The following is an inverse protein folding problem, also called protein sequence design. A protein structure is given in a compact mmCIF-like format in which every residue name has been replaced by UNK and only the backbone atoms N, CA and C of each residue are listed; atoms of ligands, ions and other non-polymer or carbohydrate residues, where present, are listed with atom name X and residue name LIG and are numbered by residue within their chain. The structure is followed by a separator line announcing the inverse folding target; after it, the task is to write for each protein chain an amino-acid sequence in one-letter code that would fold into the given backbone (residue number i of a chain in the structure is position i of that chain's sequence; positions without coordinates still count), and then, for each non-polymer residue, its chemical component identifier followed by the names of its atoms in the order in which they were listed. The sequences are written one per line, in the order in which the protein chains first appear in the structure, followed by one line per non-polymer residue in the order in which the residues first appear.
data_IF_788598732352
#
_entry.id   IF_788598732352
#
_cell.length_a   1.000
_cell.length_b   1.000
_cell.length_c   1.000
_cell.angle_alpha   90.00
_cell.angle_beta   90.00
_cell.angle_gamma   90.00
#
_symmetry.space_group_name_H-M   'P 1'
#
loop_
_entity.id
_entity.type
_entity.pdbx_description
1 polymer ?
#
# COMPACT_ATOMS: atom_id res chain seq x y z
N UNK A 1 21.22 10.59 8.51
CA UNK A 1 20.65 11.91 8.76
C UNK A 1 19.78 12.19 9.59
N UNK A 2 20.16 12.93 10.42
CA UNK A 2 19.28 12.96 11.22
C UNK A 2 18.48 14.56 11.39
N UNK A 3 17.05 14.72 10.81
CA UNK A 3 16.85 16.38 11.31
C UNK A 3 16.34 16.33 12.81
N UNK A 4 16.73 17.47 12.61
CA UNK A 4 16.64 18.31 14.03
C UNK A 4 15.33 19.64 13.76
N UNK A 5 14.55 19.29 14.18
CA UNK A 5 13.33 20.33 14.14
C UNK A 5 13.50 21.79 14.90
N UNK A 6 12.87 22.96 14.72
CA UNK A 6 13.00 23.67 15.33
C UNK A 6 12.96 24.36 16.93
N UNK A 7 12.69 23.14 17.24
CA UNK A 7 12.58 22.72 18.65
C UNK A 7 13.83 21.73 19.47
N UNK A 8 14.90 21.96 18.34
CA UNK A 8 15.99 20.65 19.04
C UNK A 8 15.86 19.17 19.32
N UNK A 9 14.51 18.68 19.01
CA UNK A 9 14.12 17.30 19.08
C UNK A 9 14.43 16.47 17.88
N UNK A 10 14.99 15.48 18.00
CA UNK A 10 15.11 14.29 16.51
C UNK A 10 14.13 13.83 16.25
N UNK A 11 13.61 14.26 15.10
CA UNK A 11 12.53 13.78 14.27
C UNK A 11 12.56 12.54 13.52
N UNK A 12 11.86 11.72 13.44
CA UNK A 12 11.78 10.23 13.27
C UNK A 12 12.30 10.88 11.22
N UNK A 13 13.19 10.85 11.09
CA UNK A 13 13.10 10.92 9.15
C UNK A 13 13.45 10.00 8.85
N UNK A 14 12.08 9.42 8.36
CA UNK A 14 12.07 8.42 7.18
C UNK A 14 11.51 9.06 5.84
N UNK A 15 11.84 8.22 4.66
CA UNK A 15 11.49 9.26 3.70
C UNK A 15 11.18 8.36 2.36
N UNK A 16 9.63 8.26 1.76
CA UNK A 16 9.45 7.99 0.56
C UNK A 16 9.89 8.18 -0.03
N UNK A 17 11.09 7.42 -1.05
CA UNK A 17 11.36 7.81 -2.70
C UNK A 17 10.79 7.13 -3.43
N UNK A 18 10.16 8.07 -4.86
CA UNK A 18 10.07 7.22 -6.12
C UNK A 18 11.79 6.74 -6.43
N UNK A 19 12.01 5.64 -6.22
CA UNK A 19 13.06 5.28 -7.48
C UNK A 19 12.29 4.50 -8.61
N UNK A 20 13.18 5.30 -9.90
CA UNK A 20 12.60 4.78 -10.90
C UNK A 20 13.64 3.77 -11.12
N UNK A 21 12.93 2.43 -10.23
CA UNK A 21 13.56 1.00 -10.57
C UNK A 21 14.33 1.36 -11.96
N UNK A 22 15.48 0.11 -11.67
CA UNK A 22 15.58 -0.14 -13.58
C UNK A 22 14.12 -1.02 -14.43
N UNK A 23 13.82 -0.17 -15.10
CA UNK A 23 12.81 -0.73 -15.84
C UNK A 23 11.23 -1.15 -15.40
N UNK A 24 10.60 0.00 -14.38
CA UNK A 24 9.03 -0.22 -13.86
C UNK A 24 8.67 1.20 -12.84
N UNK A 25 8.49 2.41 -13.98
CA UNK A 25 8.03 3.35 -13.06
C UNK A 25 6.07 3.47 -13.34
N UNK A 26 5.84 2.48 -14.34
CA UNK A 26 4.49 2.21 -14.57
C UNK A 26 3.88 1.32 -13.47
N UNK A 27 2.32 1.31 -13.45
CA UNK A 27 1.24 0.36 -12.41
C UNK A 27 1.73 -0.39 -13.31
N UNK A 28 2.30 -2.01 -12.97
CA UNK A 28 2.00 -2.92 -13.34
C UNK A 28 0.62 -3.62 -13.65
N UNK A 29 0.17 -3.67 -14.67
CA UNK A 29 -1.50 -4.51 -14.92
C UNK A 29 -1.31 -5.79 -15.16
N UNK A 30 -2.39 -6.77 -14.28
CA UNK A 30 -2.41 -8.26 -13.92
C UNK A 30 -3.38 -8.75 -14.95
N UNK A 31 -3.91 -9.38 -15.38
CA UNK A 31 -5.02 -10.34 -16.32
C UNK A 31 -6.25 -9.40 -15.55
N UNK A 32 -7.47 -9.58 -15.87
CA UNK A 32 -9.40 -9.10 -15.58
C UNK A 32 -9.53 -9.60 -14.22
N UNK A 33 -10.07 -9.51 -13.41
CA UNK A 33 -10.28 -10.16 -12.34
C UNK A 33 -11.59 -11.88 -13.17
N UNK A 34 -12.06 -11.41 -14.62
CA UNK A 34 -12.64 -11.88 -14.27
C UNK A 34 -11.99 -13.50 -15.32
N UNK A 35 -10.76 -13.49 -15.62
CA UNK A 35 -9.59 -14.53 -16.19
C UNK A 35 -9.59 -15.48 -14.45
N UNK A 36 -8.91 -14.76 -13.72
CA UNK A 36 -9.03 -15.58 -12.48
C UNK A 36 -10.11 -16.18 -11.17
N UNK A 37 -11.27 -15.32 -11.30
CA UNK A 37 -12.33 -15.20 -10.13
C UNK A 37 -13.41 -15.93 -11.27
N UNK A 38 -13.72 -17.59 -11.18
CA UNK A 38 -15.03 -18.26 -12.09
C UNK A 38 -15.77 -18.85 -12.19
N UNK A 39 -15.87 -18.83 -10.70
CA UNK A 39 -16.87 -19.67 -9.84
C UNK A 39 -17.47 -19.28 -8.96
N UNK A 40 -18.48 -19.41 -8.27
CA UNK A 40 -19.59 -18.53 -7.24
C UNK A 40 -18.99 -19.05 -6.22
N UNK A 41 -18.29 -19.57 -5.64
CA UNK A 41 -17.55 -20.18 -4.55
C UNK A 41 -15.58 -18.94 -4.53
N UNK A 42 -15.44 -19.05 -5.83
CA UNK A 42 -14.37 -17.81 -5.83
C UNK A 42 -14.70 -16.17 -5.81
N UNK A 43 -15.69 -15.78 -6.24
CA UNK A 43 -16.43 -15.05 -6.35
C UNK A 43 -16.76 -14.30 -4.86
N UNK A 44 -17.74 -15.37 -4.30
CA UNK A 44 -17.79 -14.93 -2.49
C UNK A 44 -16.46 -14.77 -1.72
N UNK A 45 -15.78 -15.84 -2.09
CA UNK A 45 -14.12 -15.68 -1.35
C UNK A 45 -13.35 -14.13 -1.74
N UNK A 46 -13.78 -13.60 -2.90
CA UNK A 46 -13.24 -12.78 -3.35
C UNK A 46 -13.89 -11.18 -2.58
N UNK A 47 -15.34 -11.27 -2.59
CA UNK A 47 -16.07 -10.13 -1.94
C UNK A 47 -15.55 -10.03 -0.25
N UNK A 48 -15.26 -11.38 0.10
CA UNK A 48 -15.23 -11.29 1.83
C UNK A 48 -14.31 -11.10 1.77
N UNK A 49 -13.41 -11.10 1.39
CA UNK A 49 -11.49 -10.80 1.49
C UNK A 49 -11.88 -9.04 1.25
N UNK A 50 -12.36 -8.72 -0.09
CA UNK A 50 -12.34 -7.23 -0.13
C UNK A 50 -13.36 -6.72 0.84
N UNK A 51 -14.12 -7.11 1.45
CA UNK A 51 -14.86 -6.24 2.67
C UNK A 51 -13.39 -6.52 4.36
N UNK A 52 -13.29 -7.67 4.29
CA UNK A 52 -13.03 -8.42 5.69
C UNK A 52 -11.55 -7.45 5.67
N UNK A 53 -10.57 -7.62 4.68
CA UNK A 53 -9.27 -7.04 4.61
C UNK A 53 -8.43 -5.73 3.95
N UNK A 54 -9.93 -5.36 3.19
CA UNK A 54 -9.55 -4.07 2.40
C UNK A 54 -10.68 -2.92 3.00
N UNK A 55 -11.34 -3.18 3.64
CA UNK A 55 -12.81 -2.60 4.40
C UNK A 55 -13.82 -1.86 3.11
N UNK A 56 -14.04 -2.36 2.02
CA UNK A 56 -14.21 -1.90 1.22
C UNK A 56 -15.56 -2.56 1.26
N UNK A 57 -16.80 -1.73 0.89
CA UNK A 57 -18.22 -1.55 1.35
C UNK A 57 -18.51 -2.95 0.20
N UNK A 58 -19.57 -3.71 0.91
CA UNK A 58 -19.68 -5.20 0.39
C UNK A 58 -20.46 -4.95 -1.03
N UNK A 59 -21.28 -3.90 -1.47
CA UNK A 59 -22.42 -3.69 -2.42
C UNK A 59 -20.85 -3.37 -3.61
N UNK A 60 -19.81 -2.41 -3.46
CA UNK A 60 -18.64 -2.18 -3.89
C UNK A 60 -18.09 -3.38 -4.44
N UNK A 61 -17.65 -4.40 -3.70
CA UNK A 61 -17.15 -5.46 -3.44
C UNK A 61 -18.02 -6.20 -4.59
N UNK A 62 -19.19 -6.42 -4.31
CA UNK A 62 -20.48 -7.10 -5.39
C UNK A 62 -20.32 -6.34 -6.83
N UNK A 63 -20.14 -5.13 -6.98
CA UNK A 63 -20.71 -4.24 -7.94
C UNK A 63 -18.88 -5.01 -9.01
N UNK A 64 -17.85 -4.69 -8.41
CA UNK A 64 -16.42 -5.33 -9.09
C UNK A 64 -16.77 -6.65 -9.37
N UNK A 65 -17.00 -7.63 -8.82
CA UNK A 65 -16.98 -9.08 -9.55
C UNK A 65 -18.09 -9.14 -9.87
N UNK A 66 -18.96 -8.01 -10.20
CA UNK A 66 -20.29 -8.64 -11.76
C UNK A 66 -19.88 -7.85 -12.57
N UNK A 67 -18.43 -6.68 -12.74
CA UNK A 67 -18.18 -6.53 -13.90
C UNK A 67 -16.40 -6.86 -13.80
N UNK A 68 -16.31 -8.04 -13.78
CA UNK A 68 -14.86 -8.86 -13.43
C UNK A 68 -14.32 -8.47 -14.90
N UNK A 69 -14.67 -8.30 -15.82
CA UNK A 69 -14.02 -8.46 -16.83
C UNK A 69 -13.54 -6.79 -17.29
N UNK A 70 -13.97 -5.63 -16.45
CA UNK A 70 -13.57 -4.29 -16.38
C UNK A 70 -12.30 -3.89 -15.47
N UNK A 71 -12.33 -4.89 -14.70
CA UNK A 71 -11.22 -4.93 -13.22
C UNK A 71 -10.08 -5.23 -13.11
N UNK A 72 -9.34 -5.15 -13.36
CA UNK A 72 -7.88 -5.71 -13.35
C UNK A 72 -6.81 -5.28 -11.77
N UNK A 73 -6.12 -6.44 -11.52
CA UNK A 73 -5.11 -6.44 -10.27
C UNK A 73 -4.19 -5.62 -10.70
N UNK A 74 -3.42 -3.85 -10.28
CA UNK A 74 -2.44 -3.60 -10.59
C UNK A 74 -1.33 -3.64 -9.29
N UNK A 75 0.21 -3.57 -9.73
CA UNK A 75 1.17 -3.04 -8.72
C UNK A 75 1.74 -2.01 -9.12
N UNK A 76 2.45 -1.44 -7.94
CA UNK A 76 3.32 -0.20 -7.88
C UNK A 76 4.21 -0.21 -7.02
N UNK A 77 5.33 -0.26 -6.69
CA UNK A 77 6.35 -0.01 -5.80
C UNK A 77 7.23 1.15 -5.43
N UNK A 78 7.14 1.27 -3.78
CA UNK A 78 7.71 2.52 -3.64
C UNK A 78 8.97 1.80 -2.85
N UNK A 79 10.24 2.85 -2.62
CA UNK A 79 11.18 2.91 -1.94
C UNK A 79 11.36 3.68 -0.56
N UNK A 80 11.41 3.21 0.60
CA UNK A 80 11.19 3.67 1.63
C UNK A 80 12.46 3.49 2.07
N UNK A 81 13.21 4.80 2.24
CA UNK A 81 14.51 5.06 3.02
C UNK A 81 14.59 4.96 4.32
N UNK A 82 14.70 4.13 5.28
CA UNK A 82 14.93 4.11 6.76
C UNK A 82 16.40 5.38 7.17
N UNK A 83 15.83 6.79 7.56
CA UNK A 83 17.13 7.36 7.88
C UNK A 83 16.89 8.00 9.61
N UNK A 84 16.28 6.67 10.01
CA UNK A 84 16.42 6.46 11.68
C UNK A 84 17.44 6.12 11.60
N UNK A 85 17.49 5.87 13.09
CA UNK A 85 18.85 5.41 13.83
C UNK A 85 18.45 3.90 14.12
N UNK A 86 16.76 3.82 14.37
CA UNK A 86 16.12 2.51 14.75
C UNK A 86 15.64 1.73 13.36
N UNK A 87 15.39 0.56 13.48
CA UNK A 87 14.43 -0.38 12.34
C UNK A 87 12.59 0.66 11.81
N UNK A 88 12.48 0.21 10.85
CA UNK A 88 11.32 0.78 10.55
C UNK A 88 10.60 -0.76 10.33
N UNK A 89 9.37 -0.73 10.88
CA UNK A 89 8.63 -2.34 10.64
C UNK A 89 7.42 -1.22 10.18
N UNK A 90 6.40 -2.41 8.98
CA UNK A 90 5.68 -1.74 8.47
C UNK A 90 4.70 -3.44 8.22
N UNK A 91 3.64 -3.28 8.14
CA UNK A 91 2.71 -3.92 7.50
C UNK A 91 1.64 -3.95 7.07
N UNK A 92 1.31 -2.56 6.95
CA UNK A 92 0.19 -2.60 6.52
C UNK A 92 0.18 -0.65 5.47
N UNK A 93 -1.52 -0.56 4.96
CA UNK A 93 -1.06 0.98 4.61
C UNK A 93 -2.67 1.72 5.47
N UNK A 94 -2.65 2.71 5.28
CA UNK A 94 -3.91 3.81 5.67
C UNK A 94 -4.09 4.66 4.76
N UNK A 95 -5.50 4.16 3.82
CA UNK A 95 -6.14 4.97 3.01
C UNK A 95 -6.73 6.26 3.31
N UNK A 96 -6.44 7.26 3.07
CA UNK A 96 -7.16 8.51 4.19
C UNK A 96 -8.79 8.84 3.17
N UNK A 97 -8.77 8.56 1.48
CA UNK A 97 -10.16 8.88 0.95
C UNK A 97 -10.59 7.41 -0.46
N UNK A 98 -11.84 7.05 -0.23
CA UNK A 98 -12.11 5.67 -1.16
C UNK A 98 -12.32 6.82 -2.70
N UNK A 99 -12.34 5.76 -3.43
CA UNK A 99 -11.94 5.88 -4.69
C UNK A 99 -13.00 5.08 -5.26
N UNK A 100 -14.26 5.27 -6.32
CA UNK A 100 -15.21 4.52 -6.72
C UNK A 100 -14.92 3.34 -7.70
N UNK A 101 -13.96 4.22 -8.80
CA UNK A 101 -13.01 3.17 -9.47
C UNK A 101 -11.60 2.42 -9.36
N UNK A 102 -11.20 2.31 -8.16
CA UNK A 102 -9.70 2.08 -7.77
C UNK A 102 -9.72 1.91 -5.75
N UNK A 103 -9.36 0.40 -5.78
CA UNK A 103 -9.33 -0.41 -4.32
C UNK A 103 -7.52 -0.18 -3.84
N UNK A 104 -7.49 -0.03 -3.26
CA UNK A 104 -5.80 -0.46 -2.38
C UNK A 104 -6.20 -1.30 -1.71
N UNK A 105 -5.13 -2.78 -1.52
CA UNK A 105 -4.72 -3.37 -0.38
C UNK A 105 -4.72 -3.05 0.60
N UNK A 106 -5.26 -3.28 1.47
CA UNK A 106 -4.44 -2.19 3.10
C UNK A 106 -3.26 -3.09 3.33
N UNK A 107 -3.31 -4.50 3.48
CA UNK A 107 -1.97 -5.06 4.05
C UNK A 107 -1.23 -4.93 2.64
N UNK A 108 -0.13 -5.14 3.91
CA UNK A 108 1.21 -5.47 2.48
C UNK A 108 1.21 -6.50 2.46
N UNK A 109 1.93 -7.89 1.31
CA UNK A 109 1.89 -8.78 0.36
C UNK A 109 2.61 -9.82 1.65
N UNK A 110 3.76 -8.48 2.36
CA UNK A 110 4.98 -8.96 3.64
C UNK A 110 5.21 -8.26 4.27
N UNK A 111 5.48 -8.34 5.50
CA UNK A 111 5.99 -7.25 6.52
C UNK A 111 7.78 -6.68 5.98
N UNK A 112 7.67 -5.87 6.07
CA UNK A 112 8.84 -5.21 5.83
C UNK A 112 9.51 -4.59 6.95
N UNK A 113 10.90 -4.58 6.66
CA UNK A 113 11.68 -4.73 8.14
C UNK A 113 12.99 -3.45 7.41
N UNK A 114 12.74 -2.45 7.14
CA UNK A 114 14.32 -1.32 7.26
C UNK A 114 14.80 -0.78 8.05
N UNK A 115 16.30 -1.66 7.75
CA UNK A 115 17.21 -1.33 9.26
C UNK A 115 17.12 -0.17 9.28
N UNK A 116 18.26 0.64 9.97
CA UNK A 116 19.15 1.92 10.44
C UNK A 116 19.71 2.40 9.16
N UNK A 117 19.67 3.43 8.06
CA UNK A 117 20.66 3.82 6.94
C UNK A 117 20.25 2.60 6.09
N UNK A 118 19.41 2.09 5.88
CA UNK A 118 18.94 1.31 4.70
C UNK A 118 17.62 1.52 3.83
N UNK A 119 17.27 1.01 2.82
CA UNK A 119 16.23 1.45 2.08
C UNK A 119 15.98 0.17 1.60
N UNK A 120 14.20 -0.05 1.18
CA UNK A 120 13.80 -1.08 0.50
C UNK A 120 12.51 -0.67 -0.67
N UNK A 121 12.57 -1.68 -1.25
CA UNK A 121 11.04 -1.52 -2.26
C UNK A 121 10.21 -2.03 -1.29
N UNK A 122 8.94 -1.49 -1.23
CA UNK A 122 7.78 -2.32 -0.68
C UNK A 122 6.33 -2.11 -1.83
N UNK A 123 5.60 -3.10 -1.78
CA UNK A 123 5.02 -3.42 -3.23
C UNK A 123 3.29 -2.92 -2.37
N UNK A 124 2.89 -1.88 -3.43
CA UNK A 124 1.67 -1.85 -3.35
C UNK A 124 0.77 -2.03 -4.02
N UNK A 125 -0.39 -2.83 -3.86
CA UNK A 125 -1.24 -3.57 -5.05
C UNK A 125 -2.69 -2.84 -4.47
N UNK A 126 -3.65 -3.04 -5.86
CA UNK A 126 -4.86 -3.14 -6.05
C UNK A 126 -5.51 -3.25 -6.89
N UNK A 127 -6.95 -2.88 -6.84
CA UNK A 127 -7.68 -3.20 -7.97
C UNK A 127 -8.20 -1.82 -8.94
N UNK A 128 -7.65 -1.64 -10.47
CA UNK A 128 -8.72 -0.66 -10.71
C UNK A 128 -9.35 -0.81 -12.33
N UNK A 129 -10.51 -0.19 -12.08
CA UNK A 129 -11.56 -0.30 -13.31
C UNK A 129 -10.93 0.48 -14.61
N UNK A 130 -9.92 -0.18 -15.60
CA UNK A 130 -9.66 0.52 -16.99
C UNK A 130 -10.22 1.00 -17.70
N UNK A 131 -11.51 0.78 -17.77
CA UNK A 131 -12.87 2.26 -18.62
C UNK A 131 -12.50 3.45 -18.06
N UNK A 132 -11.88 3.42 -17.33
CA UNK A 132 -11.89 4.91 -16.16
C UNK A 132 -10.69 5.43 -16.40
N UNK A 133 -9.50 4.86 -16.31
CA UNK A 133 -8.20 4.98 -16.34
C UNK A 133 -7.30 4.84 -18.00
N UNK A 134 -7.34 5.88 -18.72
CA UNK A 134 -7.23 6.07 -20.12
C UNK A 134 -5.29 6.00 -20.15
N UNK A 135 -4.89 6.21 -18.92
CA UNK A 135 -3.47 5.93 -18.98
C UNK A 135 -2.88 5.82 -17.60
N UNK A 136 -1.11 5.55 -17.47
CA UNK A 136 -0.66 5.52 -16.49
C UNK A 136 -1.22 7.02 -15.22
N UNK A 137 -0.85 7.89 -16.24
CA UNK A 137 -0.70 9.61 -15.48
C UNK A 137 -2.29 9.57 -14.84
N UNK A 138 -3.20 9.01 -15.18
CA UNK A 138 -4.54 9.59 -14.64
C UNK A 138 -4.56 8.45 -13.32
N UNK A 139 -4.14 7.29 -13.01
CA UNK A 139 -3.90 6.57 -12.63
C UNK A 139 -3.54 7.30 -11.43
N UNK A 140 -2.24 7.45 -11.46
CA UNK A 140 -1.19 8.26 -10.34
C UNK A 140 -1.64 9.45 -10.04
N UNK A 141 -2.65 10.20 -10.71
CA UNK A 141 -2.79 11.24 -10.15
C UNK A 141 -3.96 11.03 -8.92
N UNK A 142 -4.90 9.86 -9.38
CA UNK A 142 -5.85 9.34 -8.31
C UNK A 142 -4.69 9.23 -6.82
N UNK A 143 -4.29 8.27 -7.65
CA UNK A 143 -3.75 7.14 -6.33
C UNK A 143 -2.93 7.83 -5.09
N UNK A 144 -2.29 9.64 -5.72
CA UNK A 144 -2.00 10.57 -4.69
C UNK A 144 -3.08 10.87 -4.22
N UNK A 145 -4.11 11.27 -4.96
CA UNK A 145 -5.47 12.18 -4.50
C UNK A 145 -5.58 10.87 -2.71
N UNK A 146 -5.56 9.73 -3.26
CA UNK A 146 -6.49 9.04 -1.94
C UNK A 146 -5.85 8.86 -0.88
N UNK A 147 -4.46 10.03 -0.47
CA UNK A 147 -3.80 9.99 0.80
C UNK A 147 -3.45 8.55 1.55
N UNK A 148 -2.78 8.28 0.52
CA UNK A 148 -2.10 6.98 1.28
C UNK A 148 -1.14 6.96 1.89
N UNK A 149 -0.91 6.44 3.26
CA UNK A 149 -0.15 6.29 4.33
C UNK A 149 0.52 5.21 4.41
N UNK A 150 2.21 4.92 4.13
CA UNK A 150 2.71 3.59 5.69
C UNK A 150 2.10 3.71 6.95
N UNK A 151 1.67 2.79 7.12
CA UNK A 151 1.92 2.54 8.51
C UNK A 151 2.57 1.80 9.29
N UNK A 152 3.77 2.20 10.14
CA UNK A 152 4.97 2.12 10.46
C UNK A 152 5.27 1.98 12.31
N UNK A 153 6.17 1.17 12.44
CA UNK A 153 6.47 1.47 14.05
C UNK A 153 7.92 1.46 13.91
N UNK A 154 8.34 1.79 15.21
CA UNK A 154 10.17 2.16 15.26
C UNK A 154 10.43 1.20 16.27
N UNK A 155 10.98 0.51 15.76
CA UNK A 155 11.90 -0.62 17.30
C UNK A 155 13.91 -0.41 17.07
N UNK A 156 14.35 -0.92 18.01
CA UNK A 156 15.61 -1.55 18.13
C UNK A 156 15.97 -2.50 17.30
N UNK A 157 16.91 -2.64 16.60
CA UNK A 157 17.87 -4.16 15.84
C UNK A 157 17.30 -5.07 16.55
N UNK A 158 17.67 -5.20 18.28
CA UNK A 158 17.45 -6.26 19.02
C UNK A 158 16.52 -7.00 19.06
N UNK A 159 14.76 -6.11 18.65
CA UNK A 159 13.49 -6.50 19.05
C UNK A 159 13.51 -7.55 18.07
N UNK A 160 13.59 -8.79 18.02
CA UNK A 160 13.28 -9.81 16.66
C UNK A 160 11.93 -10.21 16.57
N UNK A 161 10.79 -9.68 17.46
CA UNK A 161 9.55 -10.10 17.30
C UNK A 161 8.74 -8.74 17.64
N UNK A 162 7.26 -8.72 17.27
CA UNK A 162 6.71 -7.77 18.31
C UNK A 162 5.40 -8.80 18.80
N UNK A 163 5.27 -9.42 20.04
CA UNK A 163 4.33 -10.26 20.59
C UNK A 163 2.97 -9.33 20.52
N UNK A 164 2.80 -7.94 20.92
CA UNK A 164 1.82 -7.39 20.63
C UNK A 164 1.36 -6.25 20.02
N UNK A 165 1.12 -5.91 18.92
CA UNK A 165 1.11 -5.07 18.05
C UNK A 165 -0.29 -3.69 18.67
N UNK A 166 -1.10 -4.42 19.76
CA UNK A 166 -1.95 -2.94 20.29
C UNK A 166 -1.19 -2.43 21.09
N UNK A 167 -0.20 -2.67 21.43
CA UNK A 167 0.71 -1.73 22.38
C UNK A 167 1.96 -1.01 21.49
N UNK A 168 2.36 -1.19 20.53
CA UNK A 168 3.26 -0.23 19.83
C UNK A 168 2.63 0.80 19.25
N UNK A 169 3.60 2.08 19.51
CA UNK A 169 3.04 2.99 18.97
C UNK A 169 3.68 3.17 17.37
N UNK A 170 2.62 3.14 16.46
CA UNK A 170 2.42 3.05 15.11
C UNK A 170 2.24 4.96 14.98
N UNK A 171 3.16 4.79 13.86
CA UNK A 171 3.74 6.20 12.94
C UNK A 171 3.17 6.25 11.34
N UNK A 172 3.06 7.06 11.03
CA UNK A 172 2.84 7.33 9.24
C UNK A 172 3.35 7.95 8.53
N UNK A 173 3.68 7.44 7.21
CA UNK A 173 4.50 8.37 5.99
C UNK A 173 3.45 8.42 5.54
N UNK A 174 3.41 9.85 4.48
CA UNK A 174 2.84 9.95 3.17
C UNK A 174 3.55 8.58 2.22
N UNK A 175 2.74 8.36 0.88
CA UNK A 175 3.14 7.53 -0.16
C UNK A 175 2.66 8.62 -1.18
N UNK A 176 4.14 8.50 -2.16
CA UNK A 176 3.57 9.45 -3.04
C UNK A 176 3.84 8.53 -4.47
N UNK A 177 2.74 8.66 -5.50
CA UNK A 177 2.60 7.74 -6.50
C UNK A 177 3.11 8.74 -7.59
#
# INVERSE_FOLDING_TARGET
YTKVNSEGKKEDATTVVNVNSSVVNKPTMGSSISDTVKTDGQKKTFVDNLVKKDDVDKDKAEDIINKAEDWVEFGYSVYVANTNALRLITASIEIGSKNDNLVLHKNLDCEYSIKSGSGMEIYISGLVNLAKYPDDQALLKELNAMNVKLVYTLAEDSITDIDDWSKVTTKTMDIKF
#
